data_IF_532028724642
#
_entry.id   IF_532028724642
#
_cell.length_a   1.000
_cell.length_b   1.000
_cell.length_c   1.000
_cell.angle_alpha   90.00
_cell.angle_beta   90.00
_cell.angle_gamma   90.00
#
_symmetry.space_group_name_H-M   'P 1'
#
loop_
_entity.id
_entity.type
_entity.pdbx_description
1 polymer ?
#
# COMPACT_ATOMS: atom_id res chain seq x y z
N UNK A 1 -36.45 -39.36 68.45
CA UNK A 1 -35.47 -38.00 68.45
C UNK A 1 -34.99 -38.21 67.16
N UNK A 2 -35.37 -37.41 66.21
CA UNK A 2 -35.12 -37.25 64.76
C UNK A 2 -33.44 -36.92 64.21
N UNK A 3 -32.73 -37.95 63.40
CA UNK A 3 -31.22 -36.96 62.74
C UNK A 3 -31.55 -36.35 61.87
N UNK A 4 -30.99 -35.12 62.15
CA UNK A 4 -30.90 -33.95 60.61
C UNK A 4 -30.01 -34.69 60.07
N UNK A 5 -30.58 -34.96 58.61
CA UNK A 5 -29.46 -35.52 57.61
C UNK A 5 -29.46 -33.97 57.19
N UNK A 6 -27.60 -33.58 57.28
CA UNK A 6 -26.95 -32.22 56.33
C UNK A 6 -26.58 -32.53 55.16
N UNK A 7 -27.45 -32.50 54.28
CA UNK A 7 -26.88 -32.16 52.89
C UNK A 7 -25.70 -31.14 52.90
N UNK A 8 -24.31 -31.67 52.10
CA UNK A 8 -23.72 -30.49 51.77
C UNK A 8 -23.77 -30.66 50.62
N UNK A 9 -24.02 -29.73 49.58
CA UNK A 9 -23.75 -29.14 48.72
C UNK A 9 -22.18 -28.60 48.58
N UNK A 10 -21.96 -29.62 47.59
CA UNK A 10 -20.12 -29.43 47.40
C UNK A 10 -20.12 -28.10 46.70
N UNK A 11 -19.52 -27.47 46.38
CA UNK A 11 -19.04 -26.12 46.24
C UNK A 11 -17.94 -26.48 45.32
N UNK A 12 -18.11 -26.16 43.54
CA UNK A 12 -17.27 -26.86 42.32
C UNK A 12 -16.16 -25.15 42.79
N UNK A 13 -14.76 -26.06 42.88
CA UNK A 13 -13.80 -25.17 43.03
C UNK A 13 -13.52 -23.94 41.71
N UNK A 14 -13.28 -22.85 41.98
CA UNK A 14 -13.16 -22.09 40.64
C UNK A 14 -11.57 -22.33 40.15
N UNK A 15 -11.76 -23.32 38.84
CA UNK A 15 -10.83 -23.21 37.93
C UNK A 15 -10.38 -21.75 37.70
N UNK A 16 -9.03 -20.96 38.18
CA UNK A 16 -8.43 -19.81 37.24
C UNK A 16 -7.46 -20.52 36.21
N UNK A 17 -7.08 -19.61 35.21
CA UNK A 17 -6.13 -20.03 34.46
C UNK A 17 -4.58 -19.75 35.20
N UNK A 18 -3.93 -20.69 34.79
CA UNK A 18 -2.51 -20.74 35.56
C UNK A 18 -1.54 -20.06 34.88
N UNK A 19 -0.61 -19.16 35.22
CA UNK A 19 0.86 -18.72 34.43
C UNK A 19 1.54 -19.43 32.90
N UNK A 20 1.39 -20.84 33.71
CA UNK A 20 2.08 -21.27 32.47
C UNK A 20 1.10 -21.31 30.79
N UNK A 21 -0.14 -21.32 31.27
CA UNK A 21 -1.10 -21.47 29.91
C UNK A 21 -1.44 -20.21 29.45
N UNK A 22 -1.10 -18.81 30.14
CA UNK A 22 -0.80 -17.88 29.27
C UNK A 22 0.05 -17.74 28.53
N UNK A 23 1.50 -17.95 29.24
CA UNK A 23 2.73 -18.23 28.44
C UNK A 23 2.59 -19.02 27.45
N UNK A 24 2.57 -20.03 27.68
CA UNK A 24 2.18 -20.87 26.33
C UNK A 24 1.46 -20.31 25.02
N UNK A 25 0.05 -19.92 25.47
CA UNK A 25 -0.29 -19.06 24.07
C UNK A 25 0.21 -17.70 23.83
N UNK A 26 0.69 -17.09 24.63
CA UNK A 26 1.61 -15.86 24.64
C UNK A 26 3.07 -16.65 23.08
N UNK A 27 3.21 -17.35 23.20
CA UNK A 27 4.75 -18.07 22.54
C UNK A 27 3.87 -18.05 20.93
N UNK A 28 2.55 -19.14 20.98
CA UNK A 28 2.13 -19.61 19.88
C UNK A 28 1.80 -18.47 19.28
N UNK A 29 1.24 -17.39 19.83
CA UNK A 29 0.73 -16.27 19.25
C UNK A 29 2.04 -14.89 19.03
N UNK A 30 2.93 -15.25 19.65
CA UNK A 30 4.75 -14.25 18.76
C UNK A 30 4.66 -15.29 17.72
N UNK A 31 4.73 -16.33 17.67
CA UNK A 31 5.03 -17.10 15.99
C UNK A 31 4.33 -17.00 15.31
N UNK A 32 2.97 -17.41 15.29
CA UNK A 32 2.53 -16.51 14.04
C UNK A 32 2.40 -15.39 13.39
N UNK A 33 2.49 -13.89 14.70
CA UNK A 33 2.53 -12.83 14.38
C UNK A 33 4.32 -12.61 13.91
N UNK A 34 4.84 -13.03 14.22
CA UNK A 34 6.45 -12.75 13.81
C UNK A 34 6.20 -13.20 11.48
N UNK A 35 5.32 -14.37 11.45
CA UNK A 35 5.23 -14.49 10.52
C UNK A 35 4.19 -13.03 8.93
N UNK A 36 3.01 -13.35 10.17
CA UNK A 36 1.89 -12.99 9.26
C UNK A 36 1.97 -11.22 8.96
N UNK A 37 2.59 -10.80 10.17
CA UNK A 37 2.84 -9.10 9.93
C UNK A 37 3.68 -8.14 8.59
N UNK A 38 4.54 -9.31 8.17
CA UNK A 38 5.57 -9.22 7.32
C UNK A 38 4.66 -9.12 5.95
N UNK A 39 3.74 -9.99 5.52
CA UNK A 39 3.02 -10.30 4.51
C UNK A 39 1.55 -9.69 4.93
N UNK A 40 1.00 -9.82 5.66
CA UNK A 40 0.22 -8.42 5.80
C UNK A 40 0.71 -7.03 5.37
N UNK A 41 1.72 -6.43 6.00
CA UNK A 41 2.28 -5.33 5.34
C UNK A 41 2.26 -4.71 3.93
N UNK A 42 3.05 -5.69 3.43
CA UNK A 42 3.17 -6.46 1.92
C UNK A 42 1.66 -6.03 1.25
N UNK A 43 0.85 -6.79 1.86
CA UNK A 43 -0.28 -6.59 0.75
C UNK A 43 -1.41 -5.69 1.25
N UNK A 44 -1.12 -4.84 2.40
CA UNK A 44 -1.68 -3.28 2.16
C UNK A 44 -0.97 -2.15 1.77
N UNK A 45 0.45 -2.34 1.36
CA UNK A 45 1.13 -1.21 0.29
C UNK A 45 0.84 -2.15 -1.15
N UNK A 46 0.61 -2.81 -1.70
CA UNK A 46 0.06 -3.26 -2.86
C UNK A 46 -1.44 -2.79 -2.71
N UNK A 47 -1.94 -2.46 -2.11
CA UNK A 47 -3.26 -1.66 -2.33
C UNK A 47 -3.27 -0.25 -1.86
N UNK A 48 -2.24 0.49 -1.49
CA UNK A 48 -1.63 1.84 -1.40
C UNK A 48 -0.82 2.07 -2.94
N UNK A 49 -0.51 0.95 -3.42
CA UNK A 49 -0.16 1.69 -5.49
C UNK A 49 -1.22 2.07 -6.00
N UNK A 50 -2.42 1.22 -5.63
CA UNK A 50 -3.45 2.13 -6.78
C UNK A 50 -3.82 3.49 -6.33
N UNK A 51 -2.98 4.42 -5.69
CA UNK A 51 -3.13 5.60 -5.19
C UNK A 51 -2.07 6.48 -6.45
N UNK A 52 -0.84 5.38 -6.58
CA UNK A 52 0.72 6.24 -7.81
C UNK A 52 -0.67 5.85 -9.19
N UNK A 53 -0.58 4.72 -9.25
CA UNK A 53 -1.62 4.24 -10.70
C UNK A 53 -2.55 5.29 -10.79
N UNK A 54 -3.66 5.69 -10.32
CA UNK A 54 -4.58 6.55 -10.57
C UNK A 54 -3.63 7.80 -10.61
N UNK A 55 -2.72 8.39 -10.06
CA UNK A 55 -2.33 9.87 -9.95
C UNK A 55 -1.35 9.79 -11.61
N UNK A 56 -0.72 8.57 -11.81
CA UNK A 56 -0.50 8.38 -13.66
C UNK A 56 -1.43 8.21 -14.16
N UNK A 57 -2.40 7.53 -14.39
CA UNK A 57 -3.65 7.57 -15.24
C UNK A 57 -4.05 9.22 -15.58
N UNK A 58 -4.26 9.80 -14.24
CA UNK A 58 -4.83 11.30 -14.32
C UNK A 58 -3.77 12.01 -15.27
N UNK A 59 -2.35 11.97 -15.28
CA UNK A 59 -1.42 12.53 -15.73
C UNK A 59 -1.40 12.35 -17.25
N UNK A 60 -1.81 10.79 -17.24
CA UNK A 60 -1.90 10.20 -19.20
C UNK A 60 -2.98 10.67 -19.72
N UNK A 61 -4.44 10.90 -19.19
CA UNK A 61 -5.14 11.58 -19.74
C UNK A 61 -4.90 13.17 -19.69
N UNK A 62 -4.47 13.89 -19.47
CA UNK A 62 -3.84 15.41 -18.99
C UNK A 62 -2.89 15.29 -20.37
N UNK A 63 -1.80 14.54 -19.87
CA UNK A 63 -1.29 14.97 -20.94
C UNK A 63 -1.34 14.33 -22.75
N UNK A 64 -2.55 13.60 -22.81
CA UNK A 64 -3.12 13.31 -24.02
C UNK A 64 -4.36 14.30 -24.22
N UNK A 65 -5.12 15.23 -23.70
CA UNK A 65 -5.53 16.55 -23.74
C UNK A 65 -4.31 18.10 -24.39
N UNK A 66 -3.35 18.05 -23.80
CA UNK A 66 -2.34 19.00 -24.24
C UNK A 66 -1.55 18.35 -25.58
N UNK A 67 -1.26 17.34 -25.19
CA UNK A 67 -0.73 16.75 -26.69
C UNK A 67 -1.87 17.01 -27.90
N UNK A 68 -3.08 16.58 -27.66
CA UNK A 68 -4.13 17.15 -28.72
C UNK A 68 -4.07 18.62 -29.46
N UNK A 69 -3.56 19.56 -28.00
CA UNK A 69 -4.20 21.12 -28.45
C UNK A 69 -2.67 21.60 -28.47
N UNK A 70 -1.60 21.28 -28.17
CA UNK A 70 -0.63 21.91 -28.81
C UNK A 70 0.99 20.88 -29.54
N UNK A 71 0.18 20.19 -29.66
CA UNK A 71 1.17 19.34 -30.91
C UNK A 71 2.31 18.49 -30.03
N UNK A 72 2.67 18.36 -28.94
CA UNK A 72 3.59 18.27 -27.61
C UNK A 72 3.38 17.87 -26.43
N UNK A 73 3.59 16.68 -25.47
CA UNK A 73 3.61 16.46 -24.24
C UNK A 73 4.32 17.68 -23.23
N UNK A 74 3.40 17.97 -22.53
CA UNK A 74 3.19 19.01 -21.36
C UNK A 74 4.86 18.62 -20.82
N UNK A 75 5.96 19.53 -20.18
CA UNK A 75 6.92 19.26 -19.64
C UNK A 75 6.84 19.35 -17.62
N UNK A 76 6.14 19.90 -17.51
CA UNK A 76 5.62 20.19 -16.38
C UNK A 76 4.46 20.10 -15.81
N UNK A 77 3.56 19.79 -14.55
CA UNK A 77 2.28 19.41 -13.85
C UNK A 77 1.61 21.06 -13.80
N UNK A 78 1.98 21.83 -13.87
CA UNK A 78 1.22 23.05 -13.49
C UNK A 78 1.17 23.55 -14.93
N UNK A 79 0.90 23.12 -16.21
CA UNK A 79 0.65 23.14 -17.81
C UNK A 79 -0.43 22.25 -18.26
N UNK A 80 -0.34 20.90 -17.20
CA UNK A 80 -1.76 19.98 -17.16
C UNK A 80 -2.74 20.73 -16.23
N UNK A 81 -2.59 21.61 -15.23
CA UNK A 81 -3.32 21.65 -14.01
C UNK A 81 -3.22 20.64 -12.77
N UNK A 82 -2.29 19.75 -12.81
CA UNK A 82 -2.17 18.94 -11.59
C UNK A 82 -1.37 19.43 -10.42
N UNK A 83 -1.59 18.59 -9.45
CA UNK A 83 -0.98 18.41 -8.04
C UNK A 83 0.40 17.67 -7.98
N UNK A 84 1.18 17.88 -7.92
CA UNK A 84 2.54 17.15 -7.84
C UNK A 84 3.01 16.09 -6.09
N UNK A 85 1.34 15.90 -6.37
CA UNK A 85 0.67 14.43 -5.00
C UNK A 85 0.15 14.01 -5.59
N UNK A 86 0.13 12.51 -5.20
CA UNK A 86 -0.83 11.69 -5.50
C UNK A 86 -2.62 11.92 -4.35
N UNK A 87 -3.54 11.49 -4.85
CA UNK A 87 -4.69 12.00 -4.13
C UNK A 87 -4.51 12.01 -2.13
N UNK A 88 -4.02 10.95 -2.24
CA UNK A 88 -3.61 10.46 -0.33
C UNK A 88 -2.46 10.71 0.16
N UNK A 89 -1.64 11.55 -0.53
CA UNK A 89 -0.34 12.36 -0.56
C UNK A 89 0.85 11.17 -0.11
N UNK A 90 0.62 10.05 -0.56
CA UNK A 90 1.10 8.89 -0.88
C UNK A 90 2.68 8.85 -1.25
N UNK A 91 2.22 9.43 -2.75
CA UNK A 91 3.67 9.63 -3.51
C UNK A 91 3.05 10.98 -4.20
N UNK A 92 4.79 11.59 -4.46
CA UNK A 92 5.21 12.81 -5.59
C UNK A 92 4.91 12.56 -7.22
N UNK A 93 4.94 13.17 -7.44
CA UNK A 93 4.94 13.06 -9.20
C UNK A 93 5.65 13.84 -9.64
N UNK A 94 6.53 13.64 -10.55
CA UNK A 94 7.87 14.20 -11.37
C UNK A 94 7.30 13.52 -12.73
N UNK A 95 7.26 14.76 -14.32
CA UNK A 95 7.87 14.71 -15.22
C UNK A 95 8.86 14.90 -15.52
N UNK A 96 9.50 13.27 -15.91
CA UNK A 96 11.17 13.58 -16.06
C UNK A 96 11.95 13.62 -17.47
N UNK A 97 10.52 13.59 -18.39
CA UNK A 97 10.96 14.17 -20.00
C UNK A 97 9.74 14.66 -20.91
N UNK A 98 10.19 15.34 -21.66
CA UNK A 98 8.75 15.29 -22.28
C UNK A 98 8.86 15.99 -24.08
N UNK A 99 8.40 15.71 -24.87
CA UNK A 99 9.07 15.84 -26.54
C UNK A 99 7.70 16.28 -27.25
N UNK A 100 7.91 16.18 -28.34
CA UNK A 100 6.06 15.77 -29.37
C UNK A 100 5.95 14.19 -29.41
N UNK A 101 7.25 13.45 -29.26
CA UNK A 101 6.58 11.75 -29.49
C UNK A 101 6.48 11.25 -28.37
N UNK A 102 6.49 11.50 -27.40
CA UNK A 102 6.51 11.27 -25.87
C UNK A 102 6.95 11.91 -24.68
N UNK A 103 6.79 10.80 -23.59
CA UNK A 103 7.36 11.70 -22.43
C UNK A 103 7.40 10.33 -21.44
N UNK A 104 8.09 10.91 -20.28
CA UNK A 104 8.28 9.77 -19.16
C UNK A 104 7.91 10.39 -17.62
N UNK A 105 6.99 10.15 -16.97
CA UNK A 105 6.80 10.71 -15.51
C UNK A 105 6.68 9.28 -14.38
N UNK A 106 6.80 10.23 -13.51
CA UNK A 106 7.20 8.80 -12.39
C UNK A 106 6.64 9.24 -10.79
N UNK A 107 5.62 8.49 -9.69
CA UNK A 107 5.28 8.53 -8.75
C UNK A 107 6.31 8.16 -7.81
N UNK A 108 6.88 8.81 -6.86
CA UNK A 108 8.15 8.16 -5.93
C UNK A 108 7.17 8.52 -4.49
N UNK A 109 7.61 7.07 -3.84
CA UNK A 109 6.79 7.31 -2.33
C UNK A 109 7.29 8.71 -1.53
N UNK A 110 6.62 9.10 -1.17
CA UNK A 110 6.78 11.12 -0.47
C UNK A 110 7.51 9.84 1.36
N UNK A 111 8.78 11.22 1.43
CA UNK A 111 8.87 11.38 2.49
C UNK A 111 7.88 10.77 3.74
N UNK A 112 8.31 9.19 4.68
CA UNK A 112 7.55 9.40 5.66
C UNK A 112 6.68 8.65 5.39
N UNK A 113 5.95 8.28 4.37
CA UNK A 113 4.54 7.72 3.91
C UNK A 113 5.01 5.91 4.20
N UNK A 114 3.96 5.75 4.07
CA UNK A 114 3.83 3.89 4.50
C UNK A 114 4.51 3.22 3.48
N UNK A 115 4.43 3.81 2.29
CA UNK A 115 5.17 3.31 0.59
C UNK A 115 6.71 3.41 0.95
N UNK A 116 7.22 4.33 1.61
CA UNK A 116 8.35 4.44 1.81
C UNK A 116 9.43 3.54 2.10
N UNK A 117 8.33 2.19 2.57
CA UNK A 117 9.04 0.81 2.68
C UNK A 117 8.80 -0.24 1.34
N UNK A 118 8.13 0.23 0.69
CA UNK A 118 7.79 -0.64 -0.54
C UNK A 118 8.82 -1.44 -1.39
N UNK A 119 9.77 -1.26 -0.95
CA UNK A 119 11.19 -1.91 -1.31
C UNK A 119 11.55 -0.94 -3.66
N UNK A 120 11.63 -1.84 -4.09
CA UNK A 120 11.52 -1.88 -5.11
C UNK A 120 10.58 -0.80 -6.21
N UNK A 121 9.47 -0.95 -5.31
CA UNK A 121 7.92 -0.62 -6.45
C UNK A 121 7.94 0.70 -5.65
N UNK A 122 8.84 1.44 -4.78
CA UNK A 122 8.58 2.72 -3.94
C UNK A 122 8.71 3.84 -5.36
N UNK A 123 8.99 3.67 -6.29
CA UNK A 123 8.61 4.78 -7.33
C UNK A 123 8.42 4.03 -8.70
N UNK A 124 7.01 4.54 -9.10
CA UNK A 124 6.37 3.50 -10.47
C UNK A 124 6.47 4.98 -11.67
N UNK A 125 7.05 4.33 -12.18
CA UNK A 125 7.20 5.00 -13.69
C UNK A 125 6.55 4.48 -15.11
N UNK A 126 6.44 5.77 -15.71
CA UNK A 126 5.59 5.20 -17.19
C UNK A 126 6.49 5.84 -18.06
N UNK A 127 6.40 5.70 -19.19
CA UNK A 127 7.19 6.39 -20.54
C UNK A 127 6.27 5.79 -21.55
N UNK A 128 6.02 6.96 -22.27
CA UNK A 128 5.11 7.02 -23.36
C UNK A 128 5.87 7.20 -24.60
N UNK A 129 6.09 6.58 -25.79
CA UNK A 129 6.75 6.44 -26.85
C UNK A 129 5.74 5.78 -27.96
N UNK A 130 6.22 6.13 -29.45
CA UNK A 130 5.57 5.93 -30.54
C UNK A 130 5.74 4.58 -31.07
N UNK A 131 6.77 3.83 -29.99
CA UNK A 131 6.85 2.61 -29.77
C UNK A 131 6.16 1.49 -28.83
N UNK A 132 4.96 2.35 -27.67
CA UNK A 132 3.74 1.94 -27.05
C UNK A 132 4.87 2.47 -25.96
N UNK A 133 4.05 2.00 -24.63
CA UNK A 133 4.19 2.55 -23.50
C UNK A 133 4.61 1.38 -22.54
N UNK A 134 6.31 1.91 -21.68
CA UNK A 134 6.94 0.67 -20.75
C UNK A 134 6.35 1.58 -19.21
N UNK A 135 6.18 0.53 -18.18
CA UNK A 135 5.91 0.46 -16.70
C UNK A 135 6.41 -0.65 -16.38
N UNK A 136 7.28 0.47 -15.50
CA UNK A 136 8.59 0.44 -14.77
C UNK A 136 8.30 0.57 -12.91
N UNK A 137 9.00 -0.49 -12.09
CA UNK A 137 9.95 -0.89 -12.17
C UNK A 137 9.91 -2.62 -12.68
N UNK A 138 8.83 -2.94 -12.36
CA UNK A 138 8.41 -4.09 -12.62
C UNK A 138 6.76 -4.42 -12.84
N UNK A 139 6.62 -5.73 -13.44
CA UNK A 139 5.09 -5.62 -14.13
C UNK A 139 4.26 -5.89 -12.63
N UNK A 140 4.92 -6.48 -11.56
CA UNK A 140 4.24 -6.52 -9.84
C UNK A 140 3.99 -5.82 -9.59
N UNK A 141 4.88 -4.70 -9.62
CA UNK A 141 4.33 -3.57 -9.12
C UNK A 141 3.13 -2.66 -9.45
N UNK A 142 3.05 -2.87 -10.77
CA UNK A 142 1.71 -2.38 -11.42
C UNK A 142 0.69 -3.12 -11.01
N UNK A 143 0.66 -4.61 -10.63
CA UNK A 143 -0.84 -5.01 -10.47
C UNK A 143 -1.21 -5.94 -11.86
N UNK A 144 -0.23 -6.09 -12.80
CA UNK A 144 0.21 -7.04 -14.02
C UNK A 144 0.64 -8.04 -13.74
#
# INVERSE_FOLDING_TARGET
MPAALVVRTLARPNRGFTLVEVATVCVIVAIIAAIALPSFNSYLRRGKRHDAITALTRLQQAQSSYQYQNGRYAGDLAALGLPAHSLEGLYSLQINSSGADGYSATATAAPGSAQAKDGDCRALRLTVSPSGTDYGPRASCWNR
#
